data_IF_020905717594
#
_entry.id   IF_020905717594
#
_cell.length_a   1.000
_cell.length_b   1.000
_cell.length_c   1.000
_cell.angle_alpha   90.00
_cell.angle_beta   90.00
_cell.angle_gamma   90.00
#
_symmetry.space_group_name_H-M   'P 1'
#
loop_
_entity.id
_entity.type
_entity.pdbx_description
1 polymer ?
#
# COMPACT_ATOMS: atom_id res chain seq x y z
N UNK A 1 -17.57 -4.14 -7.59
CA UNK A 1 -18.23 -3.40 -8.93
C UNK A 1 -18.61 -2.06 -9.32
N UNK A 2 -17.85 -1.64 -10.38
CA UNK A 2 -17.88 0.05 -10.40
C UNK A 2 -18.36 0.01 -12.11
N UNK A 3 -18.78 1.18 -11.70
CA UNK A 3 -19.97 1.59 -13.39
C UNK A 3 -19.38 3.04 -13.11
N UNK A 4 -19.10 3.45 -14.87
CA UNK A 4 -19.39 4.08 -15.88
C UNK A 4 -20.67 4.30 -17.04
N UNK A 5 -20.54 5.80 -17.54
CA UNK A 5 -21.42 5.98 -18.61
C UNK A 5 -21.38 4.97 -19.63
N UNK A 6 -20.37 4.55 -19.75
CA UNK A 6 -20.11 3.45 -21.32
C UNK A 6 -19.72 2.03 -20.81
N UNK A 7 -19.21 1.85 -19.49
CA UNK A 7 -18.91 1.01 -19.29
C UNK A 7 -19.06 0.18 -17.95
N UNK A 8 -19.20 -1.28 -17.34
CA UNK A 8 -19.67 -2.41 -16.18
C UNK A 8 -18.22 -2.84 -16.08
N UNK A 9 -16.83 -2.69 -15.21
CA UNK A 9 -16.20 -3.23 -14.25
C UNK A 9 -16.67 -4.09 -13.04
N UNK A 10 -16.56 -5.51 -13.41
CA UNK A 10 -16.79 -6.31 -12.39
C UNK A 10 -15.57 -7.22 -12.71
N UNK A 11 -15.37 -7.38 -10.93
CA UNK A 11 -14.40 -7.94 -10.46
C UNK A 11 -14.30 -9.27 -9.85
N UNK A 12 -13.90 -10.45 -10.46
CA UNK A 12 -13.96 -11.77 -10.41
C UNK A 12 -13.49 -12.54 -9.04
N UNK A 13 -13.70 -13.83 -9.09
CA UNK A 13 -13.14 -14.32 -7.42
C UNK A 13 -11.72 -13.93 -7.54
N UNK A 14 -11.06 -14.18 -8.72
CA UNK A 14 -9.64 -14.41 -8.68
C UNK A 14 -8.77 -12.50 -8.86
N UNK A 15 -9.72 -11.60 -8.55
CA UNK A 15 -9.23 -10.43 -8.29
C UNK A 15 -9.34 -9.94 -9.65
N UNK A 16 -9.27 -10.17 -10.99
CA UNK A 16 -9.30 -9.60 -12.30
C UNK A 16 -10.54 -8.64 -12.19
N UNK A 17 -10.41 -7.55 -12.86
CA UNK A 17 -11.09 -6.99 -13.82
C UNK A 17 -11.54 -7.06 -14.55
N UNK A 18 -12.69 -7.37 -15.41
CA UNK A 18 -13.38 -7.48 -16.37
C UNK A 18 -14.40 -6.18 -16.87
N UNK A 19 -13.84 -5.73 -18.35
CA UNK A 19 -14.89 -4.95 -18.16
C UNK A 19 -15.19 -4.96 -19.82
N UNK A 20 -16.72 -4.60 -19.10
CA UNK A 20 -17.87 -4.82 -19.97
C UNK A 20 -18.16 -3.38 -20.82
N UNK A 21 -18.95 -3.27 -21.71
CA UNK A 21 -19.12 -1.69 -22.39
C UNK A 21 -20.74 -2.06 -21.90
N UNK A 22 -21.24 -1.30 -22.29
CA UNK A 22 -22.64 -0.81 -21.45
C UNK A 22 -23.91 -1.69 -23.02
N UNK A 23 -23.41 -1.32 -23.80
CA UNK A 23 -23.88 -1.82 -25.50
C UNK A 23 -23.82 -2.78 -25.39
N UNK A 24 -22.86 -3.45 -25.09
CA UNK A 24 -22.40 -5.15 -24.62
C UNK A 24 -23.75 -6.35 -23.71
N UNK A 25 -23.97 -5.70 -23.02
CA UNK A 25 -25.09 -6.34 -21.70
C UNK A 25 -26.43 -6.39 -22.23
N UNK A 26 -26.89 -7.39 -22.50
CA UNK A 26 -28.57 -7.62 -22.74
C UNK A 26 -29.02 -7.93 -21.01
N UNK A 27 -28.84 -7.89 -20.45
CA UNK A 27 -29.48 -8.17 -18.87
C UNK A 27 -27.88 -7.98 -18.17
N UNK A 28 -28.85 -7.31 -17.13
CA UNK A 28 -27.90 -7.78 -15.33
C UNK A 28 -28.81 -8.03 -14.28
N UNK A 29 -28.50 -9.16 -13.32
CA UNK A 29 -29.03 -9.43 -12.19
C UNK A 29 -28.23 -9.24 -11.19
N UNK A 30 -28.47 -8.77 -10.05
CA UNK A 30 -27.99 -9.02 -8.77
C UNK A 30 -27.93 -10.34 -8.22
N UNK A 31 -26.85 -11.44 -8.11
CA UNK A 31 -26.99 -12.67 -7.78
C UNK A 31 -28.14 -12.98 -6.43
N UNK A 32 -28.32 -13.54 -5.97
CA UNK A 32 -29.28 -13.79 -4.75
C UNK A 32 -28.46 -14.04 -3.65
N UNK A 33 -27.20 -14.77 -3.94
CA UNK A 33 -25.92 -15.33 -3.94
C UNK A 33 -24.62 -14.48 -3.56
N UNK A 34 -23.77 -14.90 -2.15
CA UNK A 34 -22.76 -14.12 -1.84
C UNK A 34 -21.76 -15.16 -2.52
N UNK A 35 -21.06 -14.02 -3.24
CA UNK A 35 -19.63 -15.00 -3.88
C UNK A 35 -18.58 -15.79 -2.93
N UNK A 36 -19.10 -15.48 -1.43
CA UNK A 36 -18.30 -16.22 -0.54
C UNK A 36 -18.15 -17.26 -0.35
N UNK A 37 -17.69 -18.12 -0.07
CA UNK A 37 -18.11 -19.58 -0.25
C UNK A 37 -18.53 -20.64 0.48
N UNK A 38 -19.63 -21.38 0.51
CA UNK A 38 -20.52 -21.61 1.87
C UNK A 38 -19.55 -22.23 2.44
N UNK A 39 -19.50 -22.40 3.64
CA UNK A 39 -19.26 -23.12 4.45
C UNK A 39 -17.72 -22.27 5.30
N UNK A 40 -17.71 -21.13 5.02
CA UNK A 40 -16.26 -20.55 5.57
C UNK A 40 -16.65 -20.25 7.39
N UNK A 41 -17.83 -20.39 7.60
CA UNK A 41 -18.15 -20.44 9.29
C UNK A 41 -18.20 -21.81 9.67
N UNK A 42 -18.30 -22.75 9.10
CA UNK A 42 -18.01 -24.30 9.77
C UNK A 42 -17.02 -24.57 10.23
N UNK A 43 -16.36 -23.85 10.68
CA UNK A 43 -15.06 -24.68 11.14
C UNK A 43 -14.48 -23.61 12.76
N UNK A 44 -15.37 -22.73 12.37
CA UNK A 44 -15.84 -21.73 13.65
C UNK A 44 -16.50 -22.52 14.73
N UNK A 45 -16.27 -22.52 15.69
CA UNK A 45 -16.89 -23.27 17.44
C UNK A 45 -18.28 -21.89 16.72
N UNK A 46 -19.87 -22.25 17.85
CA UNK A 46 -20.56 -21.52 18.15
C UNK A 46 -19.76 -19.95 18.64
N UNK A 47 -19.58 -20.15 19.91
CA UNK A 47 -18.97 -18.78 20.33
C UNK A 47 -18.03 -18.09 19.41
N UNK A 48 -17.31 -18.62 19.21
CA UNK A 48 -15.77 -17.71 17.91
C UNK A 48 -17.15 -17.55 16.76
N UNK A 49 -18.21 -18.01 16.55
CA UNK A 49 -19.07 -17.13 14.88
C UNK A 49 -19.92 -15.86 16.13
N UNK A 50 -20.68 -16.30 17.22
CA UNK A 50 -20.62 -15.21 18.03
C UNK A 50 -20.11 -14.03 17.82
N UNK A 51 -18.92 -13.81 18.42
CA UNK A 51 -17.99 -13.18 18.41
C UNK A 51 -17.41 -12.72 17.27
N UNK A 52 -17.16 -13.26 16.47
CA UNK A 52 -17.23 -12.43 15.23
C UNK A 52 -18.40 -11.87 14.21
N UNK A 53 -19.58 -12.27 14.80
CA UNK A 53 -20.67 -11.42 14.18
C UNK A 53 -20.63 -10.10 14.80
N UNK A 54 -20.79 -10.27 16.90
CA UNK A 54 -20.54 -9.00 17.42
C UNK A 54 -19.76 -7.85 16.70
N UNK A 55 -18.42 -8.60 16.74
CA UNK A 55 -17.30 -8.15 16.12
C UNK A 55 -17.53 -7.00 15.06
N UNK A 56 -17.96 -7.61 13.53
CA UNK A 56 -18.91 -7.14 12.68
C UNK A 56 -19.97 -5.75 12.55
N UNK A 57 -20.55 -5.82 13.84
CA UNK A 57 -21.97 -5.22 14.27
C UNK A 57 -21.23 -4.06 14.98
N UNK A 58 -19.79 -4.13 15.53
CA UNK A 58 -19.29 -2.80 16.25
C UNK A 58 -18.61 -2.59 15.66
N UNK A 59 -17.73 -3.23 14.63
CA UNK A 59 -17.49 -2.21 13.63
C UNK A 59 -17.11 -1.05 13.16
N UNK A 60 -16.72 0.19 13.46
CA UNK A 60 -16.49 1.47 12.84
C UNK A 60 -17.50 2.19 13.73
N UNK A 61 -17.94 1.86 14.83
CA UNK A 61 -18.67 2.18 15.64
C UNK A 61 -17.77 3.19 16.73
N UNK A 62 -18.31 3.87 17.84
CA UNK A 62 -17.25 4.90 18.94
C UNK A 62 -17.22 3.35 20.21
N UNK A 63 -15.88 3.64 19.99
CA UNK A 63 -15.22 2.07 21.15
C UNK A 63 -14.15 1.60 20.66
N UNK A 64 -13.86 0.38 21.11
CA UNK A 64 -12.71 -0.11 20.86
C UNK A 64 -12.72 -0.77 19.67
N UNK A 65 -13.53 -0.96 18.97
CA UNK A 65 -13.85 -1.17 17.52
C UNK A 65 -14.00 -0.25 16.38
N UNK A 66 -13.82 1.50 16.40
CA UNK A 66 -13.79 2.77 15.64
C UNK A 66 -12.73 1.88 14.88
N UNK A 67 -13.15 2.64 13.54
CA UNK A 67 -12.33 2.76 12.21
C UNK A 67 -11.66 4.00 12.58
N UNK A 68 -10.59 3.71 12.53
CA UNK A 68 -9.07 4.97 12.69
C UNK A 68 -9.52 5.68 11.34
N UNK A 69 -9.93 7.20 11.90
CA UNK A 69 -9.77 8.17 10.41
C UNK A 69 -8.31 8.21 9.83
N UNK A 70 -7.60 7.80 10.01
CA UNK A 70 -6.28 7.77 9.80
C UNK A 70 -5.83 7.04 8.58
N UNK A 71 -5.20 7.82 7.85
CA UNK A 71 -4.88 7.98 6.52
C UNK A 71 -3.70 6.71 6.40
N UNK A 72 -3.09 5.80 6.88
CA UNK A 72 -2.35 4.93 6.45
C UNK A 72 -2.08 4.90 4.75
N UNK A 73 -0.67 4.71 4.52
CA UNK A 73 -0.83 3.84 3.12
C UNK A 73 -0.14 2.32 3.91
N UNK A 74 -1.63 1.56 3.37
CA UNK A 74 -1.36 0.08 3.71
C UNK A 74 -1.74 -0.91 2.75
N UNK A 75 -1.39 -0.39 1.35
CA UNK A 75 -1.20 -0.97 0.30
C UNK A 75 0.04 -0.06 -0.42
N UNK A 76 1.44 -1.44 -0.71
CA UNK A 76 2.66 -1.37 -1.19
C UNK A 76 2.72 -2.12 -2.05
N UNK A 77 4.26 -2.01 -2.98
CA UNK A 77 4.46 -3.11 -3.90
C UNK A 77 5.80 -2.74 -3.30
N UNK A 78 6.27 -4.14 -3.19
CA UNK A 78 7.60 -4.59 -3.37
C UNK A 78 8.43 -5.31 -3.79
N UNK A 79 10.24 -4.74 -3.90
CA UNK A 79 10.80 -5.71 -5.08
C UNK A 79 11.66 -6.59 -4.16
N UNK A 80 10.99 -7.60 -5.08
CA UNK A 80 11.57 -9.17 -4.10
C UNK A 80 13.29 -9.49 -4.79
N UNK A 81 14.02 -10.38 -4.60
CA UNK A 81 14.83 -11.11 -4.76
C UNK A 81 14.31 -12.05 -5.64
N UNK A 82 15.04 -11.96 -7.25
CA UNK A 82 14.62 -12.63 -7.84
C UNK A 82 15.48 -12.50 -9.00
N UNK A 83 15.92 -13.68 -10.19
CA UNK A 83 16.64 -13.15 -11.21
C UNK A 83 17.01 -12.04 -12.17
N UNK A 84 15.57 -11.49 -11.99
CA UNK A 84 15.30 -10.37 -12.82
C UNK A 84 16.33 -9.30 -12.56
N UNK A 85 16.00 -8.94 -11.19
CA UNK A 85 16.19 -7.98 -10.25
C UNK A 85 17.93 -7.77 -9.81
N UNK A 86 18.65 -8.62 -9.87
CA UNK A 86 19.83 -8.21 -9.08
C UNK A 86 21.39 -7.36 -9.95
N UNK A 87 21.12 -7.32 -11.20
CA UNK A 87 21.91 -6.29 -11.98
C UNK A 87 21.72 -4.68 -11.92
N UNK A 88 20.29 -4.50 -11.43
CA UNK A 88 19.81 -3.00 -11.54
C UNK A 88 20.05 -2.20 -10.44
N UNK A 89 20.10 -2.80 -9.08
CA UNK A 89 21.03 -2.69 -7.99
C UNK A 89 22.03 -1.66 -8.25
N UNK A 90 22.62 -2.16 -9.06
CA UNK A 90 24.25 -1.85 -8.63
C UNK A 90 25.14 -1.00 -9.40
N UNK A 91 24.19 -0.29 -10.46
CA UNK A 91 24.35 0.76 -10.65
C UNK A 91 24.19 2.15 -10.56
N UNK A 92 23.28 2.21 -9.47
CA UNK A 92 22.16 3.48 -9.47
C UNK A 92 22.17 3.64 -8.34
N UNK A 93 22.48 2.45 -7.30
CA UNK A 93 21.87 3.20 -6.09
C UNK A 93 20.58 3.32 -5.59
N UNK A 94 19.71 3.54 -4.14
CA UNK A 94 18.59 3.80 -4.28
C UNK A 94 17.73 4.64 -5.11
N UNK A 95 18.15 6.01 -5.81
CA UNK A 95 17.99 6.66 -6.73
C UNK A 95 16.91 6.09 -7.92
N UNK A 96 17.70 4.94 -8.46
CA UNK A 96 16.93 3.81 -9.55
C UNK A 96 15.73 3.26 -9.33
N UNK A 97 15.22 3.37 -7.83
CA UNK A 97 13.77 2.83 -7.90
C UNK A 97 12.91 3.51 -7.69
N UNK A 98 13.30 4.65 -8.46
CA UNK A 98 12.10 5.95 -8.32
C UNK A 98 11.65 6.08 -9.59
N UNK A 99 12.57 6.10 -10.44
CA UNK A 99 11.59 5.53 -12.20
C UNK A 99 11.19 4.67 -12.41
N UNK A 100 10.15 5.00 -13.20
CA UNK A 100 9.40 3.82 -13.80
C UNK A 100 10.17 2.85 -14.88
N UNK A 101 10.35 1.93 -14.33
CA UNK A 101 11.54 1.02 -15.15
C UNK A 101 10.64 -0.42 -15.30
N UNK A 102 10.19 -0.32 -16.45
CA UNK A 102 9.28 -2.03 -17.17
C UNK A 102 9.96 -3.05 -16.91
N UNK A 103 11.16 -3.52 -16.35
CA UNK A 103 12.25 -4.53 -15.63
C UNK A 103 11.90 -4.74 -14.80
N UNK A 104 11.24 -4.14 -13.58
CA UNK A 104 11.13 -4.49 -11.94
C UNK A 104 9.67 -5.47 -12.18
N UNK A 105 9.75 -6.78 -11.57
CA UNK A 105 8.87 -7.26 -11.07
C UNK A 105 8.47 -7.14 -9.81
N UNK A 106 7.51 -5.85 -9.51
CA UNK A 106 6.98 -5.54 -8.15
C UNK A 106 5.65 -6.52 -7.88
N UNK A 107 5.99 -7.15 -6.50
CA UNK A 107 4.51 -8.06 -5.57
C UNK A 107 4.12 -6.99 -4.89
N UNK A 108 3.16 -7.37 -4.57
CA UNK A 108 1.85 -6.83 -3.53
C UNK A 108 2.42 -7.02 -2.10
N UNK A 109 2.29 -5.92 -1.15
CA UNK A 109 2.86 -5.91 0.10
C UNK A 109 1.76 -5.14 0.97
N UNK A 110 1.34 -5.91 2.12
CA UNK A 110 -0.16 -4.83 2.82
C UNK A 110 0.94 -4.72 4.69
N UNK A 111 0.71 -3.45 4.58
CA UNK A 111 1.03 -3.11 6.04
C UNK A 111 -0.33 -3.88 7.07
N UNK A 112 0.10 -3.69 8.37
CA UNK A 112 -0.34 -3.99 9.29
C UNK A 112 -1.92 -2.83 8.99
N UNK A 113 -3.07 -3.34 10.07
CA UNK A 113 -4.43 -2.35 10.28
C UNK A 113 -3.73 -0.88 10.45
N UNK A 114 -2.69 -0.78 11.57
CA UNK A 114 -2.37 0.51 12.07
C UNK A 114 -1.33 0.99 11.38
N UNK A 115 -0.91 0.53 10.05
CA UNK A 115 -0.55 1.49 8.87
C UNK A 115 1.27 0.89 9.38
N UNK A 116 1.55 0.08 10.04
CA UNK A 116 2.82 -0.27 10.52
C UNK A 116 2.95 -1.67 9.50
N UNK A 117 4.58 -1.63 9.34
CA UNK A 117 5.75 -2.34 8.03
C UNK A 117 6.76 -2.61 9.06
N UNK A 118 6.63 -3.96 9.77
CA UNK A 118 7.53 -4.38 10.33
C UNK A 118 9.26 -4.42 9.32
N UNK A 119 10.55 -4.57 9.51
CA UNK A 119 11.10 -4.35 8.55
C UNK A 119 11.76 -6.25 8.26
N UNK A 120 11.73 -7.10 9.38
CA UNK A 120 12.07 -8.51 8.98
C UNK A 120 10.77 -8.77 8.03
N UNK A 121 9.68 -8.62 7.84
CA UNK A 121 8.62 -9.01 7.21
C UNK A 121 9.19 -8.29 5.88
N UNK A 122 9.99 -7.46 5.52
CA UNK A 122 10.01 -6.87 3.89
C UNK A 122 10.80 -7.26 3.34
N UNK A 123 11.04 -8.37 2.03
CA UNK A 123 11.71 -8.97 0.97
C UNK A 123 13.02 -8.02 0.95
N UNK A 124 14.22 -8.91 1.23
CA UNK A 124 15.49 -8.40 1.10
C UNK A 124 15.85 -8.35 -0.47
N UNK A 125 16.28 -7.17 -1.10
CA UNK A 125 17.15 -7.17 -2.28
C UNK A 125 18.57 -7.69 -2.01
N UNK A 126 19.46 -7.68 -2.68
CA UNK A 126 21.08 -7.77 -2.16
C UNK A 126 21.60 -7.03 -3.71
N UNK A 127 22.18 -6.23 -3.85
CA UNK A 127 23.62 -5.75 -4.82
C UNK A 127 24.72 -6.63 -4.97
N UNK A 128 25.11 -6.42 -5.95
CA UNK A 128 26.47 -7.22 -6.05
C UNK A 128 27.54 -7.00 -5.21
N UNK A 129 27.87 -6.16 -3.95
CA UNK A 129 28.73 -5.85 -2.99
C UNK A 129 28.67 -6.67 -2.00
N UNK A 130 26.82 -7.13 -2.05
CA UNK A 130 26.51 -7.49 -0.48
C UNK A 130 25.32 -6.91 -0.06
N UNK A 131 25.59 -5.76 -0.13
CA UNK A 131 25.03 -4.62 0.13
C UNK A 131 23.19 -5.32 0.47
N UNK A 132 22.49 -4.90 1.55
CA UNK A 132 21.23 -5.34 1.82
C UNK A 132 20.24 -4.25 1.54
N UNK A 133 19.08 -4.31 0.45
CA UNK A 133 17.98 -3.08 0.69
C UNK A 133 16.67 -3.90 0.95
N UNK A 134 16.24 -2.88 1.00
CA UNK A 134 14.93 -3.22 1.31
C UNK A 134 13.87 -2.27 0.51
N UNK A 135 13.15 -2.63 -0.68
CA UNK A 135 12.69 -1.47 -1.45
C UNK A 135 11.00 -1.62 -1.36
N UNK A 136 10.10 -0.55 -1.30
CA UNK A 136 8.81 -0.52 -1.28
C UNK A 136 8.54 0.68 -2.15
N UNK A 137 7.05 0.33 -2.70
CA UNK A 137 6.59 1.88 -3.19
C UNK A 137 5.35 1.73 -2.64
N UNK A 138 4.50 3.11 -2.55
CA UNK A 138 3.47 3.01 -2.54
C UNK A 138 2.53 4.04 -3.53
N UNK A 139 1.41 4.47 -3.56
CA UNK A 139 0.47 4.91 -4.55
C UNK A 139 0.01 6.36 -4.04
N UNK A 140 0.02 7.69 -4.19
CA UNK A 140 -0.55 8.55 -3.35
C UNK A 140 -1.63 9.30 -4.60
N UNK A 141 -2.49 9.61 -4.03
CA UNK A 141 -3.45 10.50 -5.07
C UNK A 141 -3.79 11.69 -4.63
N UNK A 142 -2.99 12.81 -5.39
CA UNK A 142 -2.21 14.28 -5.08
C UNK A 142 -3.53 14.71 -6.18
N UNK A 143 -4.95 15.59 -5.24
CA UNK A 143 -6.12 16.32 -5.55
C UNK A 143 -5.72 17.79 -6.09
N UNK A 144 -5.01 18.23 -5.64
CA UNK A 144 -4.10 19.80 -5.99
C UNK A 144 -2.88 19.93 -5.44
N UNK A 145 -1.97 19.78 -6.32
CA UNK A 145 -0.91 20.44 -6.40
C UNK A 145 -0.25 21.78 -5.14
N UNK A 146 1.18 21.27 -4.72
CA UNK A 146 1.50 21.69 -3.95
C UNK A 146 1.98 21.44 -2.52
N UNK A 147 2.43 22.00 -1.31
CA UNK A 147 2.87 21.27 -0.27
C UNK A 147 1.89 20.87 0.48
N UNK A 148 1.87 19.35 1.05
CA UNK A 148 1.18 18.17 1.09
C UNK A 148 1.80 17.62 2.57
N UNK A 149 1.11 17.64 3.79
CA UNK A 149 1.97 16.98 5.15
C UNK A 149 1.71 15.50 4.89
N UNK A 150 3.09 14.81 5.47
CA UNK A 150 2.80 13.25 5.53
C UNK A 150 2.98 13.16 6.95
N UNK A 151 2.73 11.79 7.63
CA UNK A 151 3.67 11.54 9.24
C UNK A 151 4.17 10.13 8.93
N UNK A 152 5.40 9.97 9.34
CA UNK A 152 6.26 9.01 9.53
C UNK A 152 6.56 8.73 10.80
N UNK A 153 6.36 7.30 11.01
CA UNK A 153 6.64 6.97 12.48
C UNK A 153 7.52 5.40 12.26
N UNK A 154 7.87 5.02 13.00
CA UNK A 154 8.82 4.00 13.56
C UNK A 154 10.38 4.06 13.36
N UNK A 155 10.98 3.90 12.85
CA UNK A 155 12.39 3.63 13.09
C UNK A 155 13.10 4.28 12.03
N UNK A 156 13.10 5.83 11.85
CA UNK A 156 13.27 6.79 10.85
C UNK A 156 14.50 7.07 10.48
N UNK A 157 15.51 6.66 11.30
CA UNK A 157 16.81 6.53 10.50
C UNK A 157 17.69 5.56 9.53
N UNK A 158 16.45 4.53 9.49
CA UNK A 158 16.90 3.55 8.68
C UNK A 158 15.78 3.63 7.11
N UNK A 159 15.85 5.09 6.78
CA UNK A 159 14.68 5.53 6.11
C UNK A 159 14.87 6.49 5.00
N UNK A 160 15.06 5.71 3.50
CA UNK A 160 14.98 7.24 2.44
C UNK A 160 13.55 6.73 1.69
N UNK A 161 13.07 8.77 1.66
CA UNK A 161 11.53 8.29 1.00
C UNK A 161 12.04 9.19 0.02
N UNK A 162 11.51 8.94 -1.11
CA UNK A 162 11.53 9.62 -2.66
C UNK A 162 10.11 9.57 -3.38
N UNK A 163 10.56 11.00 -4.11
CA UNK A 163 9.01 11.47 -5.10
C UNK A 163 9.87 11.26 -5.97
N UNK A 164 9.44 10.40 -6.93
CA UNK A 164 10.45 10.48 -8.61
C UNK A 164 12.06 10.52 -8.04
N UNK A 165 12.32 11.27 -8.24
CA UNK A 165 14.19 11.00 -8.34
C UNK A 165 14.16 12.34 -6.91
N UNK A 166 13.50 12.89 -6.23
CA UNK A 166 13.94 13.71 -5.60
C UNK A 166 13.67 13.12 -4.37
N UNK A 167 14.92 13.00 -2.93
CA UNK A 167 15.11 12.44 -2.00
C UNK A 167 13.98 13.51 -0.99
N UNK A 168 12.85 12.92 -0.27
CA UNK A 168 12.42 13.68 0.72
C UNK A 168 12.77 13.78 2.13
N UNK A 169 13.36 15.20 2.45
CA UNK A 169 14.47 14.69 3.74
C UNK A 169 13.69 14.75 5.04
N UNK A 170 13.74 13.84 5.63
CA UNK A 170 13.42 12.62 7.16
C UNK A 170 13.84 13.62 8.15
N UNK A 171 13.78 14.47 8.79
CA UNK A 171 14.02 14.79 10.17
C UNK A 171 14.60 14.11 11.05
N UNK A 172 15.94 14.19 11.32
CA UNK A 172 16.69 13.08 12.34
C UNK A 172 15.83 13.38 13.64
N UNK A 173 16.64 12.38 14.73
CA UNK A 173 15.68 11.93 15.75
C UNK A 173 14.15 12.07 16.17
N UNK A 174 13.87 11.08 16.68
CA UNK A 174 12.69 10.36 17.04
C UNK A 174 12.10 9.16 16.48
N UNK A 175 10.98 8.97 16.56
CA UNK A 175 10.14 7.74 16.54
C UNK A 175 8.72 8.12 15.82
N UNK A 176 8.91 9.58 14.85
CA UNK A 176 8.14 10.34 14.52
C UNK A 176 8.56 11.80 13.47
N UNK A 177 8.35 11.61 12.38
CA UNK A 177 8.12 13.13 11.48
C UNK A 177 7.00 13.53 10.74
N UNK A 178 7.35 15.01 10.67
CA UNK A 178 6.08 15.59 10.12
C UNK A 178 6.96 15.83 8.81
N UNK A 179 6.26 15.64 7.10
CA UNK A 179 7.51 15.57 6.33
C UNK A 179 6.41 16.41 5.77
N UNK A 180 7.06 17.45 4.74
CA UNK A 180 6.47 18.77 3.76
C UNK A 180 6.68 18.41 2.76
N UNK A 181 6.15 17.70 1.60
CA UNK A 181 6.52 17.19 0.35
C UNK A 181 5.57 17.65 -0.75
N UNK A 182 6.20 18.60 -1.47
CA UNK A 182 5.83 19.45 -2.37
C UNK A 182 5.52 18.35 -3.64
N UNK A 183 4.32 18.31 -3.90
CA UNK A 183 3.62 17.71 -5.33
C UNK A 183 3.31 18.19 -6.55
N UNK A 184 4.11 18.38 -7.39
CA UNK A 184 4.22 19.47 -8.91
C UNK A 184 3.14 19.29 -9.55
N UNK A 185 2.37 17.94 -9.57
CA UNK A 185 1.32 17.66 -10.58
C UNK A 185 0.46 17.32 -9.85
N UNK A 186 -0.73 17.15 -10.06
CA UNK A 186 -2.29 16.35 -9.44
C UNK A 186 -2.39 15.45 -9.98
N UNK A 187 -2.96 13.74 -9.67
CA UNK A 187 -3.47 12.84 -9.88
C UNK A 187 -1.80 12.19 -9.11
N UNK A 188 -2.17 10.84 -9.82
CA UNK A 188 -1.38 9.51 -9.18
C UNK A 188 0.37 9.50 -8.67
N UNK A 189 0.46 9.38 -7.81
CA UNK A 189 2.35 9.85 -7.62
C UNK A 189 2.77 8.57 -6.92
N UNK A 190 3.82 7.86 -7.54
CA UNK A 190 4.71 7.01 -6.53
C UNK A 190 5.62 7.51 -5.34
N UNK A 191 5.55 7.24 -4.25
CA UNK A 191 6.48 7.54 -3.30
C UNK A 191 6.95 5.95 -3.04
N UNK A 192 8.74 6.08 -2.96
CA UNK A 192 9.10 5.14 -2.66
C UNK A 192 9.99 4.93 -1.65
N UNK A 193 10.08 3.68 -0.65
CA UNK A 193 10.72 3.94 0.59
C UNK A 193 11.69 3.07 0.43
N UNK A 194 13.05 3.18 0.67
CA UNK A 194 14.25 2.10 0.97
C UNK A 194 14.61 2.51 2.27
N UNK A 195 14.61 1.10 2.86
CA UNK A 195 14.95 0.33 4.33
C UNK A 195 16.42 0.41 4.21
N UNK A 196 16.98 0.90 4.62
CA UNK A 196 18.44 0.56 5.17
C UNK A 196 18.82 -0.47 6.48
N UNK A 197 19.51 -0.77 6.08
CA UNK A 197 19.64 -2.31 7.32
C UNK A 197 18.80 -3.25 7.65
N UNK A 198 18.70 -3.92 6.07
CA UNK A 198 17.81 -5.42 6.03
C UNK A 198 18.27 -6.56 7.52
N UNK A 199 17.18 -6.56 8.30
CA UNK A 199 17.61 -7.09 9.33
C UNK A 199 17.44 -6.54 10.46
N UNK A 200 17.45 -5.51 10.37
CA UNK A 200 17.40 -4.58 11.68
C UNK A 200 15.54 -4.94 12.22
N UNK A 201 15.85 -4.87 13.29
CA UNK A 201 14.22 -4.87 14.23
C UNK A 201 13.80 -3.53 13.95
N UNK A 202 12.46 -3.12 13.51
CA UNK A 202 11.72 -1.60 13.42
C UNK A 202 10.78 -2.14 12.70
N UNK A 203 9.99 -0.96 12.55
CA UNK A 203 8.93 -0.85 11.95
C UNK A 203 8.57 0.72 11.13
N UNK A 204 8.16 0.29 10.46
CA UNK A 204 7.47 2.05 9.74
C UNK A 204 6.29 2.25 9.45
N UNK A 205 5.31 3.88 9.31
CA UNK A 205 4.08 3.45 8.93
C UNK A 205 4.02 5.25 8.48
N UNK A 206 3.60 5.18 7.30
CA UNK A 206 3.72 6.49 6.55
C UNK A 206 1.81 6.94 6.19
N UNK A 207 1.76 7.73 7.05
CA UNK A 207 0.11 8.69 7.19
C UNK A 207 0.21 9.39 6.35
N UNK A 208 -1.06 9.90 5.61
CA UNK A 208 -1.30 11.06 4.61
C UNK A 208 -2.34 12.19 5.66
N UNK A 209 -1.52 13.67 6.29
CA UNK A 209 -2.50 14.18 6.79
C UNK A 209 -3.31 15.18 5.95
N UNK A 210 -2.41 15.55 4.88
CA UNK A 210 -3.18 17.14 4.39
C UNK A 210 -4.65 16.51 3.49
N UNK A 211 -5.73 17.14 3.27
CA UNK A 211 -6.87 16.79 2.66
C UNK A 211 -7.02 16.47 1.52
N UNK A 212 -6.19 16.85 0.98
CA UNK A 212 -6.10 17.03 -0.66
C UNK A 212 -5.28 15.78 -1.40
N UNK A 213 -4.63 15.27 -0.18
CA UNK A 213 -3.61 13.67 -0.54
C UNK A 213 -4.27 12.60 -0.13
N UNK A 214 -4.22 11.55 -0.68
CA UNK A 214 -5.09 10.19 -0.44
C UNK A 214 -4.16 9.29 -0.76
N UNK A 215 -4.11 8.49 0.10
CA UNK A 215 -3.28 7.39 -0.36
C UNK A 215 -3.94 6.02 -0.93
N UNK A 216 -3.67 5.46 -1.98
CA UNK A 216 -3.79 4.36 -2.48
C UNK A 216 -4.09 3.16 -1.97
N UNK A 217 -5.36 2.79 -1.31
CA UNK A 217 -4.67 1.67 -0.33
C UNK A 217 -5.78 0.50 -1.49
N UNK A 218 -6.53 0.95 -2.43
CA UNK A 218 -7.48 -0.44 -3.27
C UNK A 218 -6.68 -1.11 -3.98
N UNK A 219 -7.36 -2.72 -4.12
CA UNK A 219 -6.51 -2.92 -4.98
C UNK A 219 -7.00 -2.88 -7.07
#
# INVERSE_FOLDING_TARGET
>A
MSETDTEVVIRDLTGRHNRVAKRDITSQTISPVSLMPVGLTAQLREDEFVDLVRFMVELGKEGKFKTGTQRFARKWDVLPVNSANPGTIHHYGAKMFTQEFDGYEWQPFYAMVGGGIPFDEIPVALNRRGEKYQVLRTQVEVVKRGNHKMRLKGNLGELNLFLGNQEVEIPSGGEQADLLIDFKQPGKQSLVMVVNGAGTKGYFALEALSEDLRVINTL
#
